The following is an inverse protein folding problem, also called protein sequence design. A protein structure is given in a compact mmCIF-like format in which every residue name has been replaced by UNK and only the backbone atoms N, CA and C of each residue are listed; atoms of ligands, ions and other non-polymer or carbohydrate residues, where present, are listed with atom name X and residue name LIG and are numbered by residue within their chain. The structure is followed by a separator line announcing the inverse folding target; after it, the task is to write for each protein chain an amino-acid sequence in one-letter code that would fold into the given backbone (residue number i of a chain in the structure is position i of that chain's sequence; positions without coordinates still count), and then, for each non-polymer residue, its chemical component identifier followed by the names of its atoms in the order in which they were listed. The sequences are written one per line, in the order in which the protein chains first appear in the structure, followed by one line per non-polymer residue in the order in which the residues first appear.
data_IF_680633496044
#
_entry.id   IF_680633496044
#
_cell.length_a   1.000
_cell.length_b   1.000
_cell.length_c   1.000
_cell.angle_alpha   90.00
_cell.angle_beta   90.00
_cell.angle_gamma   90.00
#
_symmetry.space_group_name_H-M   'P 1'
#
loop_
_entity.id
_entity.type
_entity.pdbx_description
1 polymer ?
#
# COMPACT_ATOMS: atom_id res chain seq x y z
N UNK A 1 8.78 -5.52 -5.96
CA UNK A 1 8.92 -6.57 -5.82
C UNK A 1 7.90 -6.78 -6.87
N UNK A 2 8.13 -8.55 -7.34
CA UNK A 2 7.01 -8.71 -8.28
C UNK A 2 6.02 -9.69 -7.77
N UNK A 3 4.77 -8.97 -8.49
CA UNK A 3 3.49 -9.62 -7.77
C UNK A 3 2.87 -10.36 -9.05
N UNK A 4 2.61 -11.73 -9.11
CA UNK A 4 1.84 -12.51 -10.04
C UNK A 4 0.20 -12.24 -9.70
N UNK A 5 -0.14 -12.15 -11.20
CA UNK A 5 -2.18 -12.22 -10.95
C UNK A 5 -2.41 -12.87 -12.20
N UNK A 6 -3.17 -13.25 -11.89
CA UNK A 6 -4.05 -13.99 -13.28
C UNK A 6 -5.10 -13.26 -13.56
N UNK A 7 -6.04 -13.15 -14.13
CA UNK A 7 -7.02 -12.37 -15.13
C UNK A 7 -8.20 -12.62 -14.75
N UNK A 8 -8.94 -11.51 -13.78
CA UNK A 8 -9.91 -11.84 -12.71
C UNK A 8 -9.52 -12.36 -11.55
N UNK A 9 -8.37 -12.26 -10.95
CA UNK A 9 -7.82 -12.96 -9.84
C UNK A 9 -7.41 -11.68 -8.80
N UNK A 10 -8.09 -11.48 -7.71
CA UNK A 10 -7.82 -10.72 -6.99
C UNK A 10 -6.42 -11.07 -6.08
N UNK A 11 -5.49 -10.00 -6.03
CA UNK A 11 -4.72 -10.04 -5.46
C UNK A 11 -4.03 -9.49 -4.05
N UNK A 12 -3.58 -9.56 -3.12
CA UNK A 12 -2.99 -8.05 -2.15
C UNK A 12 -1.46 -7.70 -2.73
N UNK A 13 -1.75 -6.68 -2.98
CA UNK A 13 -0.35 -5.67 -3.06
C UNK A 13 0.01 -4.93 -1.65
N UNK A 14 0.98 -5.65 -0.76
CA UNK A 14 1.41 -4.94 0.42
C UNK A 14 2.63 -3.88 0.11
N UNK A 15 2.32 -2.88 0.67
CA UNK A 15 3.04 -1.12 0.59
C UNK A 15 3.50 -0.82 2.12
N UNK A 16 5.03 -1.43 2.38
CA UNK A 16 5.66 -1.68 3.73
C UNK A 16 6.52 0.11 3.76
N UNK A 17 6.00 0.39 4.47
CA UNK A 17 6.98 1.65 4.78
C UNK A 17 7.23 1.59 6.34
N UNK A 18 8.52 2.64 6.48
CA UNK A 18 8.79 3.09 8.10
C UNK A 18 8.85 4.66 8.03
N UNK A 19 8.16 5.07 8.88
CA UNK A 19 7.86 6.68 8.72
C UNK A 19 7.77 7.13 10.45
N UNK A 20 7.62 8.28 10.89
CA UNK A 20 8.12 9.16 12.16
C UNK A 20 7.85 10.16 11.49
N UNK A 21 6.37 10.86 12.24
CA UNK A 21 5.38 10.20 12.79
C UNK A 21 4.77 8.70 11.92
N UNK A 22 4.11 7.90 12.57
CA UNK A 22 3.92 6.76 12.17
C UNK A 22 2.26 7.35 11.40
N UNK A 23 1.88 8.16 11.98
CA UNK A 23 0.12 8.19 11.06
C UNK A 23 0.53 8.76 9.25
N UNK A 24 0.69 7.76 9.10
CA UNK A 24 0.81 7.69 7.36
C UNK A 24 -0.28 7.73 6.43
N UNK A 25 -0.75 8.44 5.65
CA UNK A 25 -1.80 8.64 4.12
C UNK A 25 -0.90 7.64 3.05
N UNK A 26 -1.77 7.16 2.23
CA UNK A 26 -0.96 6.49 1.13
C UNK A 26 -1.56 6.59 -0.49
N UNK A 27 -1.29 7.11 -1.26
CA UNK A 27 -1.44 7.05 -2.40
C UNK A 27 -1.08 6.00 -3.49
N UNK A 28 -1.62 5.62 -4.53
CA UNK A 28 -1.07 4.82 -5.68
C UNK A 28 -1.46 5.41 -6.81
N UNK A 29 -0.64 4.46 -7.57
CA UNK A 29 -0.29 5.40 -8.91
C UNK A 29 -0.50 4.12 -9.72
N UNK A 30 -1.01 3.83 -10.77
CA UNK A 30 -0.91 2.69 -11.80
C UNK A 30 -0.44 3.26 -13.03
N UNK A 31 0.47 2.50 -13.97
CA UNK A 31 1.05 2.88 -15.19
C UNK A 31 1.50 1.77 -15.73
N UNK A 32 0.81 1.68 -16.97
CA UNK A 32 1.38 0.92 -17.69
C UNK A 32 1.90 1.71 -19.12
N UNK A 33 2.51 0.81 -20.52
CA UNK A 33 3.46 1.27 -20.96
C UNK A 33 3.00 2.21 -22.12
N UNK A 34 2.20 3.04 -22.05
CA UNK A 34 1.97 4.53 -22.92
C UNK A 34 0.54 4.86 -22.35
N UNK A 35 -0.46 4.44 -20.89
CA UNK A 35 -1.21 4.96 -20.55
C UNK A 35 -1.08 5.44 -18.92
N UNK A 36 -1.33 6.50 -18.23
CA UNK A 36 -1.61 6.83 -17.13
C UNK A 36 -2.98 6.91 -16.54
N UNK A 37 -3.19 6.08 -15.79
CA UNK A 37 -4.91 6.12 -15.23
C UNK A 37 -4.62 6.43 -13.84
N UNK A 38 -5.68 7.42 -13.30
CA UNK A 38 -5.51 7.44 -12.32
C UNK A 38 -6.38 6.03 -11.52
N UNK A 39 -6.07 6.03 -10.71
CA UNK A 39 -6.69 4.38 -10.08
C UNK A 39 -7.85 4.76 -9.29
N UNK A 40 -9.00 4.80 -9.98
CA UNK A 40 -10.36 5.67 -9.98
C UNK A 40 -10.36 5.03 -8.46
N UNK A 41 -10.69 5.37 -7.34
CA UNK A 41 -10.59 5.43 -5.73
C UNK A 41 -12.31 4.47 -5.63
N UNK A 42 -12.94 4.29 -6.64
CA UNK A 42 -14.01 3.57 -6.15
C UNK A 42 -14.29 2.16 -7.12
N UNK A 43 -13.27 1.60 -7.74
CA UNK A 43 -12.67 0.10 -7.56
C UNK A 43 -12.27 -0.62 -7.16
N UNK A 44 -12.17 -0.42 -5.49
CA UNK A 44 -11.03 -0.87 -4.81
C UNK A 44 -12.09 -0.62 -3.18
N UNK A 45 -12.15 -2.03 -2.79
CA UNK A 45 -12.63 -1.89 -1.57
C UNK A 45 -11.13 -1.31 -0.32
N UNK A 46 -10.67 -0.09 -0.56
CA UNK A 46 -10.04 0.22 1.09
C UNK A 46 -10.48 -0.38 1.88
N UNK A 47 -9.25 -1.49 2.40
CA UNK A 47 -10.03 -1.56 3.80
C UNK A 47 -9.19 -0.69 4.99
N UNK A 48 -10.26 0.73 4.94
CA UNK A 48 -10.02 1.61 5.59
C UNK A 48 -10.80 1.31 6.92
N UNK A 49 -10.59 0.24 7.16
CA UNK A 49 -10.99 -0.41 8.75
C UNK A 49 -9.61 -1.74 9.18
N UNK A 50 -8.67 -0.75 8.98
CA UNK A 50 -7.21 -1.08 9.69
C UNK A 50 -6.88 -0.10 10.71
N UNK A 51 -7.96 0.65 10.68
CA UNK A 51 -7.74 1.57 12.13
C UNK A 51 -7.03 0.55 13.11
N UNK A 52 -6.05 0.52 13.64
CA UNK A 52 -5.26 0.34 14.85
C UNK A 52 -6.55 -0.20 15.93
N UNK A 53 -6.67 -1.57 16.17
CA UNK A 53 -7.66 -2.10 17.19
C UNK A 53 -6.80 -2.05 18.58
N UNK A 54 -6.41 -1.29 19.30
CA UNK A 54 -5.81 -0.99 20.34
C UNK A 54 -6.81 -2.17 20.84
N UNK A 55 -5.64 -3.66 21.32
CA UNK A 55 -6.62 -5.14 20.90
C UNK A 55 -5.58 -6.38 20.78
N UNK A 56 -4.00 -5.76 20.85
CA UNK A 56 -3.50 -7.05 21.09
C UNK A 56 -2.40 -6.42 22.39
N UNK A 57 -2.49 -6.76 23.49
CA UNK A 57 -2.22 -7.14 24.76
C UNK A 57 -0.50 -6.87 25.20
N UNK A 58 -0.62 -5.46 26.41
CA UNK A 58 0.74 -5.23 26.60
C UNK A 58 1.39 -6.91 27.27
N UNK A 59 2.61 -7.40 26.52
CA UNK A 59 3.40 -8.01 26.77
C UNK A 59 4.61 -7.51 27.61
N UNK A 60 5.16 -7.11 28.76
CA UNK A 60 6.40 -6.42 28.82
C UNK A 60 7.54 -7.29 28.49
N UNK A 61 8.07 -7.21 27.03
CA UNK A 61 9.52 -7.70 26.93
C UNK A 61 9.85 -6.72 26.27
N UNK A 62 10.79 -5.88 26.66
CA UNK A 62 11.48 -4.62 25.53
C UNK A 62 11.67 -4.70 24.45
N UNK A 63 10.63 -4.02 23.79
CA UNK A 63 10.20 -3.30 22.34
C UNK A 63 11.65 -2.61 22.19
N UNK A 64 12.32 -2.60 21.13
CA UNK A 64 13.40 -1.76 20.42
C UNK A 64 12.50 -0.96 19.70
N UNK A 65 12.19 0.59 19.75
CA UNK A 65 11.54 1.40 19.75
C UNK A 65 12.07 2.07 17.85
N UNK A 66 12.34 1.03 17.51
CA UNK A 66 13.06 0.72 15.50
C UNK A 66 12.46 -0.02 15.11
N UNK A 67 11.68 -0.36 14.75
CA UNK A 67 10.12 -0.77 14.02
C UNK A 67 9.09 -1.00 13.43
N UNK A 68 8.66 0.10 14.04
CA UNK A 68 7.38 0.52 13.18
C UNK A 68 6.72 0.42 12.20
N UNK A 69 7.20 -0.25 11.62
CA UNK A 69 6.60 -0.50 9.88
C UNK A 69 5.28 -0.23 9.69
N UNK A 70 4.33 0.32 8.83
CA UNK A 70 3.30 1.00 8.44
C UNK A 70 2.90 0.19 7.30
N UNK A 71 1.92 -0.40 7.41
CA UNK A 71 1.48 -1.41 6.44
C UNK A 71 0.05 -1.17 5.16
N UNK A 72 0.54 -0.63 4.60
CA UNK A 72 -0.99 -0.30 3.27
C UNK A 72 -1.28 -1.64 1.95
N UNK A 73 -2.32 -2.20 2.07
CA UNK A 73 -2.95 -3.46 1.29
C UNK A 73 -3.88 -2.65 0.02
N UNK A 74 -2.87 -2.77 -1.28
CA UNK A 74 -3.99 -2.57 -2.79
C UNK A 74 -4.35 -3.74 -2.55
N UNK A 75 -5.83 -4.52 -2.99
CA UNK A 75 -6.65 -4.95 -3.57
C UNK A 75 -6.51 -5.32 -4.94
N UNK A 76 -5.54 -5.64 -5.97
CA UNK A 76 -5.48 -6.04 -7.60
C UNK A 76 -5.89 -6.59 -8.08
N UNK A 77 -7.52 -6.41 -9.28
CA UNK A 77 -7.74 -7.17 -10.01
C UNK A 77 -7.74 -6.72 -11.44
N UNK A 78 -6.81 -7.65 -12.32
CA UNK A 78 -6.27 -7.22 -13.93
C UNK A 78 -7.62 -8.32 -14.72
N UNK A 79 -8.73 -7.15 -15.43
CA UNK A 79 -9.63 -7.85 -15.99
C UNK A 79 -8.82 -7.86 -17.65
N UNK A 80 -7.51 -7.75 -17.71
CA UNK A 80 -7.05 -7.87 -19.35
C UNK A 80 -5.37 -8.01 -19.39
N UNK A 81 -4.50 -8.24 -20.09
CA UNK A 81 -3.65 -8.01 -20.16
C UNK A 81 -2.73 -6.88 -20.10
N UNK A 82 -3.58 -5.44 -20.91
CA UNK A 82 -3.49 -4.66 -20.86
C UNK A 82 -3.73 -3.93 -19.56
N UNK A 83 -4.17 -4.59 -18.12
CA UNK A 83 -3.87 -3.83 -17.14
C UNK A 83 -2.57 -4.63 -16.32
N UNK A 84 -1.30 -4.92 -17.02
CA UNK A 84 -0.34 -5.29 -16.39
C UNK A 84 0.38 -4.19 -16.88
N UNK A 85 1.21 -3.67 -15.53
CA UNK A 85 1.97 -2.76 -15.25
C UNK A 85 2.73 -2.58 -14.11
N UNK A 86 3.47 -1.14 -13.73
CA UNK A 86 3.47 -1.18 -12.54
C UNK A 86 2.95 -0.35 -12.12
N UNK A 87 3.34 -0.97 -10.30
CA UNK A 87 1.77 -0.15 -9.17
C UNK A 87 3.13 0.71 -8.41
N UNK A 88 2.70 1.52 -8.06
CA UNK A 88 3.77 2.99 -7.16
C UNK A 88 3.22 3.58 -6.20
N UNK A 89 3.72 2.71 -5.01
CA UNK A 89 3.00 3.49 -3.60
C UNK A 89 3.96 4.84 -3.07
N UNK A 90 3.37 5.90 -2.94
CA UNK A 90 3.55 6.55 -1.66
C UNK A 90 2.70 6.79 -0.43
N UNK A 91 3.99 6.95 0.46
CA UNK A 91 3.59 7.85 1.61
C UNK A 91 3.50 8.79 1.97
N UNK A 92 2.78 9.50 3.18
CA UNK A 92 2.88 10.77 3.32
C UNK A 92 2.27 10.90 5.09
N UNK A 93 3.37 11.38 5.86
CA UNK A 93 3.01 11.89 7.04
C UNK A 93 2.72 13.47 7.34
N UNK A 94 2.66 13.64 8.31
CA UNK A 94 2.86 15.41 8.90
C UNK A 94 3.99 15.57 8.26
N UNK A 95 4.89 15.34 8.39
CA UNK A 95 6.81 15.96 7.77
C UNK A 95 6.68 16.46 6.14
N UNK A 96 5.96 15.09 5.86
CA UNK A 96 5.92 15.06 4.21
C UNK A 96 5.75 14.13 3.78
N UNK A 97 5.98 14.23 2.03
CA UNK A 97 5.76 12.34 1.07
C UNK A 97 6.77 12.63 1.13
N UNK A 98 7.04 10.83 1.05
CA UNK A 98 7.91 9.95 0.73
C UNK A 98 8.34 10.73 -0.81
N UNK A 99 9.92 10.89 -1.05
CA UNK A 99 10.42 11.39 -2.15
C UNK A 99 10.57 10.23 -3.33
N UNK A 100 10.53 8.86 -3.05
CA UNK A 100 10.40 7.95 -3.95
C UNK A 100 9.85 7.04 -3.76
N UNK A 101 8.32 6.24 -4.93
CA UNK A 101 7.28 5.43 -4.07
C UNK A 101 8.33 3.86 -3.77
N UNK A 102 7.31 3.24 -3.57
CA UNK A 102 7.50 1.84 -3.30
C UNK A 102 7.01 1.01 -4.98
N UNK A 103 7.59 0.38 -5.71
CA UNK A 103 7.30 0.07 -6.74
C UNK A 103 7.41 -1.50 -7.33
N UNK A 104 6.02 -2.66 -7.52
CA UNK A 104 5.79 -3.37 -7.94
C UNK A 104 5.49 -3.51 -9.63
#
# INVERSE_FOLDING_TARGET
MIVGASLDETVPVPCHVAADPLDVSFDWNFSNSGERFEVASGQFNLLQEFHSTEGITQSRYDADEDNSETIYELLYTPKSEREYGTLACWAKNSIGKQKEPCLF
#
